data_IF_129153787934
#
_entry.id   IF_129153787934
#
_cell.length_a   1.000
_cell.length_b   1.000
_cell.length_c   1.000
_cell.angle_alpha   90.00
_cell.angle_beta   90.00
_cell.angle_gamma   90.00
#
_symmetry.space_group_name_H-M   'P 1'
#
loop_
_entity.id
_entity.type
_entity.pdbx_description
1 polymer ?
#
# COMPACT_ATOMS: atom_id res chain seq x y z
N UNK A 1 -5.71 -12.73 14.71
CA UNK A 1 -5.33 -12.42 13.45
C UNK A 1 -5.78 -13.21 12.46
N UNK A 2 -6.75 -12.45 11.15
CA UNK A 2 -6.88 -13.08 9.73
C UNK A 2 -6.05 -12.61 8.65
N UNK A 3 -5.42 -13.50 8.05
CA UNK A 3 -4.87 -13.75 6.89
C UNK A 3 -5.59 -14.12 5.85
N UNK A 4 -5.30 -13.41 4.75
CA UNK A 4 -5.64 -14.29 3.47
C UNK A 4 -4.92 -13.75 2.34
N UNK A 5 -4.69 -14.85 2.00
CA UNK A 5 -3.65 -15.30 0.85
C UNK A 5 -3.98 -15.94 -0.59
N UNK A 6 -3.45 -14.62 -1.31
CA UNK A 6 -3.73 -14.65 -2.92
C UNK A 6 -2.42 -15.14 -3.51
N UNK A 7 -2.98 -16.05 -4.52
CA UNK A 7 -2.27 -16.76 -5.51
C UNK A 7 -2.68 -17.03 -6.70
N UNK A 8 -1.35 -16.69 -7.76
CA UNK A 8 -1.80 -17.63 -9.07
C UNK A 8 -0.83 -18.95 -9.42
N UNK A 9 0.03 -19.42 -8.20
CA UNK A 9 0.36 -20.52 -8.34
C UNK A 9 2.06 -20.61 -8.51
N UNK A 10 2.37 -18.85 -9.00
CA UNK A 10 4.14 -18.54 -8.78
C UNK A 10 4.30 -18.27 -7.79
N UNK A 11 3.25 -17.21 -6.94
CA UNK A 11 3.78 -16.88 -5.59
C UNK A 11 2.44 -16.44 -4.52
N UNK A 12 2.48 -15.88 -3.56
CA UNK A 12 1.64 -15.94 -2.48
C UNK A 12 1.60 -14.55 -2.07
N UNK A 13 0.79 -13.70 -2.32
CA UNK A 13 0.31 -12.00 -1.04
C UNK A 13 -0.74 -12.31 -0.06
N UNK A 14 -0.10 -12.47 1.41
CA UNK A 14 -0.84 -12.65 2.12
C UNK A 14 -1.24 -10.99 2.65
N UNK A 15 -2.65 -10.44 3.14
CA UNK A 15 -3.02 -9.75 3.60
C UNK A 15 -3.16 -9.81 5.17
N UNK A 16 -2.88 -8.93 5.76
CA UNK A 16 -3.20 -9.13 7.14
C UNK A 16 -4.20 -8.57 7.31
N UNK A 17 -5.40 -8.69 7.53
CA UNK A 17 -7.02 -8.18 7.31
C UNK A 17 -6.99 -6.77 8.39
N UNK A 18 -6.68 -7.29 9.70
CA UNK A 18 -6.78 -6.90 11.15
C UNK A 18 -6.05 -5.54 10.73
N UNK A 19 -4.87 -5.45 9.95
CA UNK A 19 -3.90 -4.14 9.44
C UNK A 19 -4.15 -3.69 8.34
N UNK A 20 -4.57 -2.75 7.86
CA UNK A 20 -4.99 -2.40 6.60
C UNK A 20 -3.65 -1.58 6.06
N UNK A 21 -3.19 -2.99 4.47
CA UNK A 21 -1.86 -2.31 4.34
C UNK A 21 -0.80 -2.76 4.68
N UNK A 22 -0.67 -4.10 6.05
CA UNK A 22 -0.02 -4.84 6.25
C UNK A 22 0.15 -6.17 5.42
N UNK A 23 1.25 -6.45 4.90
CA UNK A 23 1.39 -7.36 3.51
C UNK A 23 2.72 -8.20 3.58
N UNK A 24 2.46 -9.69 3.58
CA UNK A 24 3.60 -10.80 3.42
C UNK A 24 3.61 -11.16 1.69
N UNK A 25 5.10 -11.55 1.45
CA UNK A 25 5.43 -12.37 0.29
C UNK A 25 6.24 -13.36 0.49
N UNK A 26 6.02 -14.21 -0.44
CA UNK A 26 6.66 -15.69 -0.69
C UNK A 26 6.71 -16.25 -1.80
N UNK A 27 7.52 -17.27 -2.31
CA UNK A 27 7.14 -17.84 -3.37
C UNK A 27 6.30 -19.29 -2.75
N UNK A 28 6.40 -19.29 -1.54
CA UNK A 28 5.19 -20.73 -0.79
C UNK A 28 5.09 -19.84 0.37
N UNK A 29 3.44 -20.50 0.37
CA UNK A 29 2.94 -20.49 1.43
C UNK A 29 3.87 -20.02 2.94
N UNK A 30 4.75 -20.91 3.12
CA UNK A 30 5.39 -21.20 4.37
C UNK A 30 6.49 -19.84 4.43
N UNK A 31 7.23 -19.38 3.46
CA UNK A 31 7.59 -18.35 3.02
C UNK A 31 7.05 -16.96 3.71
N UNK A 32 5.72 -16.94 2.80
CA UNK A 32 4.97 -16.16 3.34
C UNK A 32 4.42 -15.45 4.66
N UNK A 33 3.89 -16.67 5.21
CA UNK A 33 3.20 -17.32 6.70
C UNK A 33 4.45 -16.75 8.15
N UNK A 34 6.10 -17.07 6.92
CA UNK A 34 7.46 -17.03 8.70
C UNK A 34 7.37 -15.61 8.40
N UNK A 35 6.97 -14.86 7.34
CA UNK A 35 7.32 -13.50 7.85
C UNK A 35 6.17 -12.45 8.31
N UNK A 36 5.20 -13.11 9.25
CA UNK A 36 4.08 -12.24 9.86
C UNK A 36 4.28 -11.91 11.10
N UNK A 37 5.07 -11.96 11.67
CA UNK A 37 5.57 -11.36 13.00
C UNK A 37 6.25 -10.58 13.05
N UNK A 38 7.50 -10.72 11.91
CA UNK A 38 7.85 -9.50 11.40
C UNK A 38 7.49 -8.34 10.84
N UNK A 39 6.71 -8.73 9.93
CA UNK A 39 5.51 -7.87 8.97
C UNK A 39 4.76 -6.80 10.04
N UNK A 40 4.16 -7.40 11.19
CA UNK A 40 3.42 -6.95 12.30
C UNK A 40 4.31 -6.20 12.99
N UNK A 41 5.42 -6.30 13.26
CA UNK A 41 6.45 -4.97 14.07
C UNK A 41 6.71 -4.28 13.45
N UNK A 42 7.25 -4.31 12.15
CA UNK A 42 7.29 -3.31 10.96
C UNK A 42 6.24 -2.44 10.50
N UNK A 43 4.88 -2.85 11.04
CA UNK A 43 3.96 -2.28 10.36
C UNK A 43 3.98 -1.04 11.40
N UNK A 44 3.90 -2.07 12.96
CA UNK A 44 3.38 -1.43 14.91
C UNK A 44 4.54 0.41 14.39
N UNK A 45 5.67 -0.24 13.99
CA UNK A 45 6.74 0.85 14.01
C UNK A 45 6.52 1.89 12.57
N UNK A 46 6.22 1.45 11.59
CA UNK A 46 5.85 2.33 10.52
C UNK A 46 4.19 3.06 10.61
N UNK A 47 3.60 2.89 11.14
CA UNK A 47 1.98 3.57 11.99
C UNK A 47 2.39 4.12 13.13
N UNK A 48 3.47 3.95 13.79
CA UNK A 48 3.29 4.52 15.47
C UNK A 48 2.16 3.57 15.89
N UNK A 49 1.93 2.09 15.64
CA UNK A 49 1.16 1.69 16.67
C UNK A 49 1.70 1.00 17.77
N UNK A 50 1.21 0.93 19.17
CA UNK A 50 1.13 0.17 20.63
C UNK A 50 0.51 -0.71 20.38
N UNK A 51 0.59 -2.18 19.96
CA UNK A 51 0.05 -3.04 19.83
C UNK A 51 0.80 -4.30 19.99
N UNK A 52 0.41 -4.85 21.15
CA UNK A 52 0.66 -6.49 21.55
C UNK A 52 -0.72 -7.08 20.75
N UNK A 53 0.12 -8.01 20.19
CA UNK A 53 -0.75 -8.88 19.83
C UNK A 53 -0.72 -10.16 19.91
N UNK A 54 -1.97 -10.82 20.73
CA UNK A 54 -2.23 -11.94 20.49
C UNK A 54 -2.30 -12.98 19.20
N UNK A 55 -1.64 -13.94 18.64
CA UNK A 55 -1.05 -14.60 18.27
C UNK A 55 -2.05 -15.61 17.48
N UNK A 56 -3.49 -15.76 17.90
CA UNK A 56 -4.48 -16.64 17.23
C UNK A 56 -4.06 -16.29 15.60
N UNK A 57 -3.68 -17.03 14.73
CA UNK A 57 -3.74 -16.45 13.43
C UNK A 57 -4.66 -17.37 12.86
N UNK A 58 -5.69 -17.05 12.25
CA UNK A 58 -6.72 -17.31 10.93
C UNK A 58 -6.14 -17.36 9.16
N UNK A 59 -6.36 -18.26 8.59
CA UNK A 59 -5.58 -18.48 7.58
C UNK A 59 -6.28 -18.70 6.19
N UNK A 60 -6.50 -18.02 5.36
CA UNK A 60 -7.56 -18.40 3.95
C UNK A 60 -6.91 -18.07 2.57
N UNK A 61 -6.91 -18.83 1.91
CA UNK A 61 -5.99 -19.04 0.60
C UNK A 61 -7.24 -18.89 -0.74
N UNK A 62 -6.62 -17.74 -1.48
CA UNK A 62 -7.79 -17.54 -2.56
C UNK A 62 -7.09 -17.50 -3.77
N UNK A 63 -7.51 -18.13 -4.84
CA UNK A 63 -6.98 -17.72 -6.07
C UNK A 63 -7.10 -16.76 -6.75
N UNK A 64 -6.28 -16.44 -7.55
CA UNK A 64 -5.87 -15.05 -8.48
C UNK A 64 -5.72 -15.19 -9.98
N UNK A 65 -6.04 -14.56 -11.15
CA UNK A 65 -5.45 -14.56 -11.76
C UNK A 65 -4.28 -13.51 -12.30
N UNK A 66 -4.11 -12.84 -11.58
CA UNK A 66 -3.51 -11.43 -11.48
C UNK A 66 -1.85 -12.13 -11.12
N UNK A 67 -0.82 -11.56 -11.39
CA UNK A 67 0.63 -11.16 -11.26
C UNK A 67 1.15 -11.15 -9.60
N UNK A 68 0.35 -12.00 -8.97
CA UNK A 68 0.54 -12.31 -7.69
C UNK A 68 1.70 -12.27 -7.17
N UNK A 69 2.94 -12.48 -8.26
CA UNK A 69 4.23 -12.37 -7.86
C UNK A 69 5.12 -10.97 -7.90
N UNK A 70 4.20 -10.42 -8.73
CA UNK A 70 4.22 -8.95 -8.66
C UNK A 70 3.98 -8.15 -7.26
N UNK A 71 3.12 -8.68 -6.82
CA UNK A 71 1.97 -7.90 -5.99
C UNK A 71 1.22 -7.20 -6.39
N UNK A 72 0.57 -7.30 -7.37
CA UNK A 72 -0.69 -7.47 -8.15
C UNK A 72 -1.68 -7.39 -7.28
N UNK A 73 -2.80 -7.16 -7.04
CA UNK A 73 -4.06 -7.45 -6.04
C UNK A 73 -5.47 -6.45 -6.77
N UNK A 74 -6.97 -6.94 -6.52
CA UNK A 74 -7.72 -6.84 -6.56
C UNK A 74 -8.50 -6.87 -5.84
N UNK A 75 -8.62 -7.79 -4.61
CA UNK A 75 -9.30 -8.13 -3.63
C UNK A 75 -9.39 -6.90 -2.75
N UNK A 76 -10.99 -7.07 -2.32
CA UNK A 76 -12.26 -6.56 -1.59
C UNK A 76 -11.90 -7.63 -0.47
N UNK A 77 -12.28 -7.02 0.89
CA UNK A 77 -12.61 -8.36 1.91
C UNK A 77 -13.86 -7.56 2.62
N UNK A 78 -14.46 -8.53 2.95
CA UNK A 78 -15.94 -8.39 3.99
C UNK A 78 -15.83 -7.32 5.17
N UNK A 79 -14.45 -7.44 5.36
CA UNK A 79 -14.68 -6.31 6.43
C UNK A 79 -14.55 -4.68 5.71
N UNK A 80 -14.33 -4.75 4.37
CA UNK A 80 -14.16 -3.64 3.74
C UNK A 80 -15.52 -3.47 2.72
N UNK A 81 -16.30 -4.27 3.13
CA UNK A 81 -17.74 -4.33 2.48
C UNK A 81 -18.67 -3.37 3.71
N UNK A 82 -18.28 -3.62 4.97
CA UNK A 82 -18.89 -3.18 6.02
C UNK A 82 -18.60 -1.23 6.48
N UNK A 83 -18.99 -1.25 6.80
CA UNK A 83 -18.83 0.45 7.83
C UNK A 83 -18.09 0.35 8.52
N UNK A 84 -17.31 1.28 8.74
CA UNK A 84 -16.95 1.65 9.82
C UNK A 84 -17.71 1.43 11.38
N UNK A 85 -17.43 0.45 12.51
CA UNK A 85 -18.09 0.26 13.50
C UNK A 85 -18.61 1.90 14.48
N UNK A 86 -17.65 2.64 14.25
CA UNK A 86 -17.53 3.83 15.14
C UNK A 86 -16.73 4.83 13.97
N UNK A 87 -17.17 6.08 14.24
CA UNK A 87 -16.41 6.96 13.30
C UNK A 87 -15.01 7.17 13.49
N UNK A 88 -14.57 7.36 14.73
CA UNK A 88 -13.63 7.64 15.24
C UNK A 88 -12.61 6.72 14.56
N UNK A 89 -12.85 5.26 14.33
CA UNK A 89 -11.94 4.31 13.33
C UNK A 89 -11.57 4.85 12.30
N UNK A 90 -12.38 5.33 11.84
CA UNK A 90 -12.11 5.89 9.93
C UNK A 90 -11.17 6.89 10.53
N UNK A 91 -11.56 8.22 11.95
CA UNK A 91 -10.48 9.09 11.49
C UNK A 91 -8.93 9.04 12.08
N UNK A 92 -8.86 7.60 12.97
CA UNK A 92 -7.57 7.31 12.96
C UNK A 92 -6.89 6.27 12.26
N UNK A 93 -7.70 5.95 11.41
CA UNK A 93 -7.08 5.66 9.82
C UNK A 93 -6.30 6.49 9.02
N UNK A 94 -7.29 7.50 9.05
CA UNK A 94 -6.63 8.66 8.58
C UNK A 94 -5.43 9.23 9.01
N UNK A 95 -5.54 9.82 9.96
CA UNK A 95 -4.24 9.98 10.99
C UNK A 95 -3.22 8.99 10.48
N UNK A 96 -3.35 7.52 10.58
CA UNK A 96 -2.63 6.61 9.88
C UNK A 96 -1.90 6.88 8.82
N UNK A 97 -2.73 7.18 7.68
CA UNK A 97 -2.40 7.55 6.15
C UNK A 97 -1.43 8.78 6.08
N UNK A 98 -1.90 9.26 6.91
CA UNK A 98 -1.06 11.17 7.09
C UNK A 98 0.51 10.21 7.56
N UNK A 99 0.68 9.60 8.79
CA UNK A 99 1.75 9.20 9.15
C UNK A 99 2.54 8.48 8.00
N UNK A 100 2.12 7.57 7.48
CA UNK A 100 3.09 6.79 6.25
C UNK A 100 3.21 7.99 5.62
N UNK A 101 2.44 8.92 4.39
CA UNK A 101 2.70 10.01 3.75
C UNK A 101 4.07 10.91 4.12
N UNK A 102 4.11 10.97 5.32
CA UNK A 102 5.11 11.73 6.09
C UNK A 102 6.28 11.05 6.18
N UNK A 103 6.53 9.83 6.34
CA UNK A 103 7.27 8.57 6.72
C UNK A 103 8.05 8.10 5.21
N UNK A 104 7.32 8.07 3.89
CA UNK A 104 7.29 8.26 2.87
C UNK A 104 8.87 9.37 2.56
N UNK A 105 7.98 10.46 2.54
CA UNK A 105 8.50 11.49 1.92
C UNK A 105 10.17 11.90 2.81
N UNK A 106 9.90 11.76 4.13
CA UNK A 106 10.87 11.34 5.17
C UNK A 106 11.98 10.81 4.87
N UNK A 107 12.06 9.22 4.23
CA UNK A 107 12.92 7.97 3.65
C UNK A 107 13.51 8.77 2.16
N UNK A 108 12.34 9.20 1.35
CA UNK A 108 12.89 9.99 0.06
C UNK A 108 13.66 10.54 -0.18
N UNK A 109 13.37 12.09 1.27
CA UNK A 109 14.51 13.04 0.99
C UNK A 109 15.64 12.83 1.71
N UNK A 110 15.81 11.56 2.45
CA UNK A 110 17.34 10.93 2.63
C UNK A 110 18.03 10.56 1.49
N UNK A 111 17.34 10.05 0.33
CA UNK A 111 17.99 8.91 -0.45
C UNK A 111 18.85 10.37 -0.93
N UNK A 112 20.19 9.71 -1.80
CA UNK A 112 21.49 10.29 -2.38
C UNK A 112 21.28 10.48 -3.31
N UNK A 113 20.92 9.16 -4.44
CA UNK A 113 21.01 8.70 -5.85
C UNK A 113 19.95 9.10 -7.01
N UNK A 114 19.50 10.41 -6.46
CA UNK A 114 17.84 10.67 -6.87
C UNK A 114 17.60 10.19 -8.50
N UNK A 115 18.16 10.51 -9.30
CA UNK A 115 18.20 10.91 -10.60
C UNK A 115 19.20 9.96 -11.46
N UNK A 116 20.09 8.68 -10.46
CA UNK A 116 20.93 7.84 -10.95
C UNK A 116 19.96 6.90 -11.82
N UNK A 117 20.30 6.33 -13.26
CA UNK A 117 19.45 5.35 -13.56
C UNK A 117 20.05 3.66 -13.27
N UNK A 118 19.50 3.14 -12.29
CA UNK A 118 19.61 1.94 -12.42
C UNK A 118 19.54 0.82 -13.49
N UNK A 119 20.25 0.42 -14.35
CA UNK A 119 20.51 -0.26 -15.56
C UNK A 119 20.05 -1.43 -15.47
N UNK A 120 19.90 -2.37 -14.21
CA UNK A 120 19.47 -3.59 -13.73
C UNK A 120 18.06 -3.51 -13.46
N UNK A 121 17.14 -2.34 -13.56
CA UNK A 121 16.14 -2.23 -14.10
C UNK A 121 15.54 -1.88 -15.24
N UNK A 122 16.19 -1.88 -16.36
CA UNK A 122 15.40 -1.28 -17.48
C UNK A 122 15.28 -2.59 -18.24
N UNK A 123 14.08 -3.16 -17.80
CA UNK A 123 12.58 -3.84 -18.36
C UNK A 123 11.56 -3.39 -18.44
N UNK A 124 10.17 -4.40 -19.31
CA UNK A 124 9.43 -4.28 -19.59
C UNK A 124 8.56 -5.23 -18.81
N UNK A 125 7.51 -4.51 -17.97
CA UNK A 125 6.44 -5.65 -17.37
C UNK A 125 5.08 -5.27 -18.14
N UNK A 126 3.83 -6.02 -17.57
CA UNK A 126 3.05 -5.81 -18.34
C UNK A 126 2.25 -4.17 -17.70
N UNK A 127 2.52 -3.26 -17.10
CA UNK A 127 2.18 -2.06 -16.60
C UNK A 127 3.27 -1.10 -17.45
N UNK A 128 4.35 -1.66 -18.08
CA UNK A 128 5.16 -0.59 -18.96
C UNK A 128 6.62 -0.91 -18.30
N UNK A 129 7.41 0.24 -18.93
CA UNK A 129 8.87 0.13 -18.33
C UNK A 129 8.79 0.24 -16.51
N UNK A 130 9.71 -0.18 -16.14
CA UNK A 130 10.00 -0.17 -14.86
C UNK A 130 10.62 1.26 -14.41
N UNK A 131 10.50 1.74 -13.22
CA UNK A 131 10.65 3.22 -12.84
C UNK A 131 12.47 2.47 -12.83
N UNK A 132 13.53 3.12 -13.61
CA UNK A 132 14.77 2.52 -13.30
C UNK A 132 15.43 4.21 -12.51
N UNK A 133 14.53 5.16 -11.98
CA UNK A 133 15.25 5.85 -10.77
C UNK A 133 14.50 5.89 -9.73
N UNK A 134 15.12 6.62 -8.78
CA UNK A 134 14.07 7.06 -7.28
C UNK A 134 13.07 7.74 -7.67
N UNK A 135 14.10 9.06 -8.39
CA UNK A 135 12.69 10.21 -8.86
C UNK A 135 11.41 9.33 -9.38
N UNK A 136 11.64 8.98 -10.17
CA UNK A 136 10.71 8.11 -11.13
C UNK A 136 9.47 7.36 -10.24
N UNK A 137 10.17 6.99 -9.52
CA UNK A 137 9.52 5.36 -8.26
C UNK A 137 8.62 6.73 -7.37
N UNK A 138 9.07 7.44 -6.79
CA UNK A 138 8.79 8.56 -5.78
C UNK A 138 7.37 9.02 -6.68
N UNK A 139 7.71 9.95 -7.71
CA UNK A 139 6.63 10.50 -8.67
C UNK A 139 5.39 9.23 -8.71
N UNK A 140 5.56 8.31 -8.74
CA UNK A 140 4.42 7.23 -9.12
C UNK A 140 3.72 7.24 -8.04
N UNK A 141 4.37 7.34 -6.36
CA UNK A 141 3.79 7.14 -5.34
C UNK A 141 2.62 8.34 -4.80
N UNK A 142 3.42 9.50 -5.47
CA UNK A 142 2.88 11.18 -5.53
C UNK A 142 1.48 11.10 -6.16
N UNK A 143 1.78 10.46 -7.27
CA UNK A 143 0.51 10.05 -8.71
C UNK A 143 -0.39 9.82 -8.40
N UNK A 144 -0.72 8.09 -7.62
CA UNK A 144 -1.35 7.34 -7.34
C UNK A 144 -2.42 7.90 -6.65
N UNK A 145 -2.16 8.73 -5.29
CA UNK A 145 -2.92 9.78 -4.77
C UNK A 145 -4.39 9.61 -5.67
N UNK A 146 -3.94 10.64 -6.64
CA UNK A 146 -5.36 10.91 -7.33
C UNK A 146 -6.17 10.13 -8.03
N UNK A 147 -5.08 8.72 -8.34
CA UNK A 147 -6.10 7.84 -8.55
C UNK A 147 -6.83 6.53 -7.98
N UNK A 148 -6.48 6.68 -6.35
CA UNK A 148 -7.29 6.15 -5.86
C UNK A 148 -8.30 7.07 -5.13
N UNK A 149 -8.56 8.27 -5.11
CA UNK A 149 -9.70 8.91 -5.42
C UNK A 149 -10.61 8.83 -6.31
N UNK A 150 -10.06 8.55 -7.64
CA UNK A 150 -10.57 8.82 -8.53
C UNK A 150 -11.65 7.62 -8.66
N UNK A 151 -11.54 6.24 -7.80
CA UNK A 151 -11.89 5.32 -7.63
C UNK A 151 -13.11 5.21 -6.91
N UNK A 152 -13.47 6.20 -6.36
CA UNK A 152 -14.61 6.64 -4.80
C UNK A 152 -15.47 7.84 -6.20
N UNK A 153 -14.87 8.03 -7.13
CA UNK A 153 -15.71 9.49 -7.91
C UNK A 153 -15.24 10.21 -7.18
N UNK A 154 -14.20 11.10 -6.47
CA UNK A 154 -13.40 12.30 -6.13
C UNK A 154 -12.15 12.35 -6.70
N UNK A 155 -11.72 13.61 -6.92
CA UNK A 155 -10.43 13.97 -7.28
C UNK A 155 -9.15 14.89 -6.77
N UNK A 156 -8.53 15.25 -6.44
CA UNK A 156 -7.62 16.27 -6.07
C UNK A 156 -6.59 16.80 -6.94
N UNK A 157 -5.96 18.04 -7.06
CA UNK A 157 -4.24 18.17 -7.74
C UNK A 157 -3.28 17.48 -7.48
N UNK A 158 -2.55 16.77 -7.82
CA UNK A 158 -1.26 16.51 -7.36
C UNK A 158 0.49 17.29 -7.97
N UNK A 159 0.70 17.99 -7.01
CA UNK A 159 1.86 18.18 -6.61
C UNK A 159 2.95 17.37 -6.53
N UNK A 160 4.45 18.13 -6.59
CA UNK A 160 5.69 17.34 -6.35
C UNK A 160 5.45 16.84 -4.66
N UNK A 161 4.56 17.70 -3.79
CA UNK A 161 5.41 17.18 -2.19
C UNK A 161 3.99 16.17 -1.62
N UNK A 162 4.64 14.95 -1.60
CA UNK A 162 3.65 14.12 -1.10
C UNK A 162 2.80 14.15 0.42
N UNK A 163 3.49 15.00 1.07
CA UNK A 163 3.02 15.21 2.71
C UNK A 163 1.99 16.36 2.61
N UNK A 164 2.18 17.44 1.71
CA UNK A 164 1.23 18.27 1.45
C UNK A 164 -0.20 17.55 0.37
N UNK A 165 0.24 16.85 -0.15
CA UNK A 165 -0.89 16.47 -1.40
C UNK A 165 -2.05 15.26 -0.68
N UNK A 166 -1.18 14.96 0.31
CA UNK A 166 -2.04 13.44 1.52
C UNK A 166 -3.29 14.70 2.55
N UNK A 167 -3.12 15.48 2.73
CA UNK A 167 -3.45 16.04 3.36
C UNK A 167 -4.92 16.30 2.76
N UNK A 168 -4.95 17.12 1.13
CA UNK A 168 -6.18 17.47 0.55
C UNK A 168 -6.15 16.26 0.38
N UNK A 169 -5.74 15.25 0.23
CA UNK A 169 -6.56 13.48 0.02
C UNK A 169 -6.83 13.31 1.28
N UNK A 170 -6.72 13.53 2.22
CA UNK A 170 -7.55 13.12 3.58
C UNK A 170 -8.81 13.82 4.10
N UNK A 171 -8.83 15.40 3.38
CA UNK A 171 -10.18 15.88 3.55
C UNK A 171 -10.73 15.41 2.27
N UNK A 172 -10.73 15.21 1.02
CA UNK A 172 -11.25 14.74 -0.30
C UNK A 172 -11.95 13.19 0.34
N UNK A 173 -10.97 12.44 1.23
CA UNK A 173 -11.68 11.13 1.84
C UNK A 173 -12.36 11.27 3.01
N UNK A 174 -12.54 12.16 3.51
CA UNK A 174 -13.69 12.61 4.89
C UNK A 174 -14.76 13.36 4.48
N UNK A 175 -15.00 14.03 3.42
CA UNK A 175 -15.76 14.76 2.32
C UNK A 175 -16.66 13.54 1.70
N UNK A 176 -15.82 12.61 1.00
CA UNK A 176 -16.51 11.27 1.20
C UNK A 176 -17.08 10.20 1.74
N UNK A 177 -16.51 9.92 2.87
CA UNK A 177 -17.11 9.21 3.63
C UNK A 177 -18.19 10.00 4.07
N UNK A 178 -18.25 11.24 5.05
CA UNK A 178 -19.36 12.00 5.28
C UNK A 178 -20.36 12.01 4.58
N UNK A 179 -20.51 11.88 3.23
CA UNK A 179 -21.55 11.68 2.47
C UNK A 179 -21.61 10.32 1.78
N UNK A 180 -21.04 9.52 1.65
CA UNK A 180 -21.37 8.16 1.03
C UNK A 180 -21.00 7.12 2.51
N UNK A 181 -20.72 6.84 3.41
CA UNK A 181 -20.36 6.26 4.79
C UNK A 181 -19.16 4.84 3.67
N UNK A 182 -18.76 3.97 4.07
CA UNK A 182 -17.61 2.91 3.35
C UNK A 182 -18.66 2.50 2.13
N UNK A 183 -19.47 3.24 1.56
CA UNK A 183 -19.92 2.70 -0.13
C UNK A 183 -19.07 1.59 -1.06
N UNK A 184 -19.90 1.03 -1.40
CA UNK A 184 -19.32 -0.33 -2.72
C UNK A 184 -19.32 1.04 -4.03
N UNK A 185 -18.19 0.85 -4.64
CA UNK A 185 -17.70 1.56 -5.81
C UNK A 185 -17.31 0.74 -7.14
N UNK A 186 -18.81 0.12 -7.85
CA UNK A 186 -18.27 -0.48 -8.75
C UNK A 186 -17.57 -0.02 -10.29
N UNK A 187 -16.40 -0.49 -10.51
CA UNK A 187 -15.77 0.05 -11.60
C UNK A 187 -15.50 -0.60 -12.53
N UNK A 188 -15.09 -0.75 -13.65
CA UNK A 188 -14.71 -1.50 -14.86
C UNK A 188 -13.87 -2.48 -14.41
N UNK A 189 -12.53 -1.94 -13.67
CA UNK A 189 -11.55 -2.65 -13.85
C UNK A 189 -11.35 -3.72 -12.37
N UNK A 190 -11.98 -3.28 -10.89
CA UNK A 190 -11.75 -3.36 -9.77
C UNK A 190 -13.32 -2.60 -8.59
N UNK A 191 -13.48 -3.42 -7.72
CA UNK A 191 -14.24 -2.98 -6.79
C UNK A 191 -13.51 -2.16 -5.55
N UNK A 192 -14.42 -0.80 -5.31
CA UNK A 192 -13.44 0.03 -4.19
C UNK A 192 -14.40 0.54 -3.13
N UNK A 193 -13.95 0.47 -1.85
CA UNK A 193 -14.89 1.18 -0.58
C UNK A 193 -13.87 2.12 0.07
N UNK A 194 -14.00 2.68 0.61
CA UNK A 194 -13.03 4.51 1.78
C UNK A 194 -12.09 2.92 2.24
N UNK A 195 -12.50 2.47 3.09
CA UNK A 195 -11.70 1.29 3.69
C UNK A 195 -10.59 0.44 3.00
N UNK A 196 -10.70 0.14 1.46
CA UNK A 196 -9.87 -0.40 0.47
C UNK A 196 -8.58 0.37 -0.06
N UNK A 197 -9.29 2.09 -0.10
CA UNK A 197 -8.40 3.12 -0.17
C UNK A 197 -7.06 3.42 0.84
N UNK A 198 -7.92 3.65 2.20
CA UNK A 198 -6.82 3.33 2.86
C UNK A 198 -5.92 2.34 2.89
N UNK A 199 -6.16 1.01 2.59
CA UNK A 199 -5.51 -0.04 3.13
C UNK A 199 -4.42 0.22 1.59
N UNK A 200 -4.50 0.63 0.46
CA UNK A 200 -4.29 0.40 -0.66
C UNK A 200 -2.94 1.98 -0.35
N UNK A 201 -3.90 2.54 0.09
CA UNK A 201 -2.58 3.82 0.67
C UNK A 201 -1.39 3.76 1.17
N UNK A 202 -1.57 2.61 2.35
CA UNK A 202 -0.69 2.35 3.25
C UNK A 202 0.28 1.17 2.88
N UNK A 203 -0.25 0.60 2.00
CA UNK A 203 0.29 -0.83 1.67
C UNK A 203 1.06 0.23 0.21
N UNK A 204 0.72 0.73 -0.22
CA UNK A 204 1.54 1.24 -1.76
C UNK A 204 2.95 2.17 -1.21
N UNK A 205 2.77 3.08 -0.61
CA UNK A 205 3.42 3.93 0.44
C UNK A 205 4.94 3.06 0.76
N UNK A 206 4.66 1.75 1.83
CA UNK A 206 4.98 0.60 2.40
C UNK A 206 6.28 -0.15 1.36
N UNK A 207 5.06 -0.54 -0.08
CA UNK A 207 6.25 -1.52 -0.95
C UNK A 207 7.12 -1.27 -1.43
N UNK A 208 6.75 0.58 -2.17
CA UNK A 208 7.41 1.65 -3.22
C UNK A 208 8.48 2.13 -2.36
N UNK A 209 8.20 2.43 -1.28
CA UNK A 209 9.66 2.95 -0.31
C UNK A 209 10.33 2.19 0.13
N UNK A 210 10.36 0.99 0.47
CA UNK A 210 11.11 -0.37 0.35
C UNK A 210 11.75 -0.39 -0.78
N UNK A 211 10.92 -0.35 -1.39
CA UNK A 211 11.87 -0.78 -3.34
C UNK A 211 13.34 0.48 -3.13
N UNK A 212 12.62 1.72 -3.20
CA UNK A 212 13.48 2.87 -3.14
C UNK A 212 14.60 2.46 -2.33
N UNK A 213 14.76 2.52 -0.93
CA UNK A 213 16.31 2.49 -0.33
C UNK A 213 16.63 1.20 -0.93
N UNK A 214 15.98 0.01 -1.70
CA UNK A 214 16.46 -1.20 -2.09
C UNK A 214 17.32 -0.68 -3.19
N UNK A 215 16.93 0.24 -3.76
CA UNK A 215 17.43 0.80 -5.00
C UNK A 215 19.09 1.78 -4.71
N UNK A 216 18.57 2.52 -3.66
CA UNK A 216 19.79 3.81 -3.14
C UNK A 216 20.68 2.63 -2.98
N UNK A 217 20.44 1.78 -2.11
CA UNK A 217 21.63 0.45 -1.65
C UNK A 217 22.14 -0.39 -2.63
N UNK A 218 22.01 -0.75 -3.84
CA UNK A 218 22.41 -1.21 -4.88
C UNK A 218 22.99 -0.13 -5.56
N UNK A 219 22.47 1.50 -6.06
CA UNK A 219 23.71 2.07 -6.73
C UNK A 219 24.41 2.42 -6.41
N UNK A 220 24.25 2.69 -4.34
CA UNK A 220 25.44 3.14 -3.30
C UNK A 220 26.29 1.53 -3.26
N UNK A 221 26.62 0.24 -4.02
CA UNK A 221 27.83 -0.30 -3.91
C UNK A 221 28.40 -0.15 -5.68
N UNK A 222 27.42 0.76 -6.46
CA UNK A 222 28.28 0.84 -7.90
C UNK A 222 29.03 1.94 -8.18
N UNK A 223 29.41 2.83 -7.16
CA UNK A 223 30.35 4.30 -6.76
C UNK A 223 31.27 3.56 -6.23
#
# INVERSE_FOLDING_TARGET
>A
MHIIYETNGLGFLGWVIDLPGAYIRGKTLEEAGGKVSKEITLYNEWLNLETDIDMQINEEIKKSDLCIQDADSDIIFDSELLDFDKKEDFIFWCDKVLISGKKTEEIYKKMKRKSLIDITMKRKTFYGDVYCTINDQYRHIVKVQNYYLNQIGTEMNIDDELRLNRIEFIEKLKEKYLKDGNKLYRNESEDWTVKKVIRRTIWHDRIHIRAIERMEKRLSGMV
#
